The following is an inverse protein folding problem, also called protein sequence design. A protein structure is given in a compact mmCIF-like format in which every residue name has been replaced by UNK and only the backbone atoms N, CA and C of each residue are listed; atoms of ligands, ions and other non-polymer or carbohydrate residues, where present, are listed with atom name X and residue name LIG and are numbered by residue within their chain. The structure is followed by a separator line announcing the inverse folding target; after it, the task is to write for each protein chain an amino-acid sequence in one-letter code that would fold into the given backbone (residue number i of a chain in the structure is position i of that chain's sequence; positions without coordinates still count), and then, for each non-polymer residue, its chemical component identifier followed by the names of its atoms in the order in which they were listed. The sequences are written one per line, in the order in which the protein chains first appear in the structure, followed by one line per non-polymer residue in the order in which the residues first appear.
data_IF_421043527883
#
_entry.id   IF_421043527883
#
_cell.length_a   1.000
_cell.length_b   1.000
_cell.length_c   1.000
_cell.angle_alpha   90.00
_cell.angle_beta   90.00
_cell.angle_gamma   90.00
#
_symmetry.space_group_name_H-M   'P 1'
#
loop_
_entity.id
_entity.type
_entity.pdbx_description
1 polymer ?
#
# COMPACT_ATOMS: atom_id res chain seq x y z
N UNK A 1 -19.01 -7.23 1.94
CA UNK A 1 -17.57 -7.84 1.93
C UNK A 1 -17.05 -7.26 1.01
N UNK A 2 -16.22 -6.10 0.81
CA UNK A 2 -15.52 -5.96 -0.39
C UNK A 2 -13.95 -6.17 0.11
N UNK A 3 -13.09 -6.78 -0.73
CA UNK A 3 -11.85 -7.51 -0.16
C UNK A 3 -10.60 -6.66 -1.80
N UNK A 4 -9.65 -6.16 -1.24
CA UNK A 4 -8.87 -6.15 -2.41
C UNK A 4 -7.60 -6.19 -2.54
N UNK A 5 -6.85 -5.98 -3.19
CA UNK A 5 -5.24 -6.61 -3.05
C UNK A 5 -4.47 -5.29 -2.69
N UNK A 6 -3.32 -5.15 -1.84
CA UNK A 6 -2.63 -4.52 -1.21
C UNK A 6 -1.47 -5.32 -1.35
N UNK A 7 0.03 -4.05 -1.74
CA UNK A 7 1.02 -5.12 -1.81
C UNK A 7 1.33 -4.12 -0.32
N UNK A 8 1.86 -4.75 1.04
CA UNK A 8 2.47 -4.39 2.06
C UNK A 8 3.68 -4.67 2.51
N UNK A 9 3.88 -3.78 2.85
CA UNK A 9 5.24 -4.37 3.34
C UNK A 9 5.97 -4.77 4.82
N UNK A 10 5.87 -5.97 4.97
CA UNK A 10 6.29 -6.52 5.58
C UNK A 10 7.39 -6.26 6.96
N UNK A 11 6.77 -5.83 8.06
CA UNK A 11 7.80 -5.32 9.50
C UNK A 11 8.81 -6.30 10.00
N UNK A 12 8.80 -7.64 8.69
CA UNK A 12 9.50 -8.83 9.78
C UNK A 12 10.91 -8.36 9.74
N UNK A 13 11.89 -7.31 9.13
CA UNK A 13 13.24 -7.02 9.35
C UNK A 13 13.22 -5.95 8.86
N UNK A 14 13.48 -5.20 10.32
CA UNK A 14 13.70 -3.65 10.63
C UNK A 14 15.27 -3.25 9.89
N UNK A 15 15.93 -4.65 9.73
CA UNK A 15 17.36 -4.93 9.79
C UNK A 15 17.94 -5.26 8.22
N UNK A 16 16.99 -6.09 7.49
CA UNK A 16 17.03 -7.24 6.02
C UNK A 16 16.86 -5.48 5.03
N UNK A 17 17.65 -5.41 4.82
CA UNK A 17 17.79 -4.41 2.97
C UNK A 17 17.58 -4.97 2.50
N UNK A 18 16.62 -6.33 2.37
CA UNK A 18 15.87 -7.11 1.59
C UNK A 18 14.18 -6.44 1.69
N UNK A 19 13.57 -5.74 1.32
CA UNK A 19 12.09 -5.36 1.61
C UNK A 19 11.18 -6.36 0.74
N UNK A 20 11.05 -7.48 1.92
CA UNK A 20 9.87 -8.46 1.24
C UNK A 20 8.35 -7.64 1.18
N UNK A 21 7.94 -7.31 -0.34
CA UNK A 21 6.20 -6.66 -0.12
C UNK A 21 5.29 -8.18 -0.63
N UNK A 22 4.74 -7.89 0.62
CA UNK A 22 3.93 -9.13 0.21
C UNK A 22 2.37 -8.83 -0.09
N UNK A 23 1.54 -9.57 -1.46
CA UNK A 23 0.67 -9.12 -1.48
C UNK A 23 -0.63 -9.85 -0.27
N UNK A 24 -1.33 -9.00 0.21
CA UNK A 24 -2.68 -9.17 1.23
C UNK A 24 -3.62 -9.12 0.59
N UNK A 25 -4.68 -9.39 1.05
CA UNK A 25 -6.16 -8.71 1.32
C UNK A 25 -7.05 -8.18 1.83
N UNK A 26 -6.50 -6.96 2.01
CA UNK A 26 -7.70 -6.47 3.18
C UNK A 26 -9.22 -5.98 2.65
N UNK A 27 -10.17 -6.02 3.36
CA UNK A 27 -11.23 -5.47 3.68
C UNK A 27 -11.33 -3.61 3.51
N UNK A 28 -12.00 -3.50 2.38
CA UNK A 28 -11.90 -2.01 2.43
C UNK A 28 -13.18 -1.22 2.93
N UNK A 29 -14.10 -2.13 3.27
CA UNK A 29 -15.01 -1.76 4.13
C UNK A 29 -14.59 -1.48 5.77
N UNK A 30 -13.19 -2.00 5.82
CA UNK A 30 -12.79 -1.41 7.23
C UNK A 30 -11.43 -0.47 7.00
N UNK A 31 -11.35 0.08 5.83
CA UNK A 31 -10.38 1.33 6.40
C UNK A 31 -10.37 2.53 6.46
N UNK A 32 -10.48 2.83 7.59
CA UNK A 32 -10.52 4.05 8.17
C UNK A 32 -10.23 5.69 7.25
N UNK A 33 -8.69 5.41 7.09
CA UNK A 33 -7.51 6.14 5.92
C UNK A 33 -6.99 5.71 5.56
N UNK A 34 -6.46 6.08 4.23
CA UNK A 34 -5.40 5.92 3.55
C UNK A 34 -4.44 7.30 3.15
N UNK A 35 -3.35 7.27 3.77
CA UNK A 35 -2.40 8.58 3.62
C UNK A 35 -1.41 8.12 2.69
N UNK A 36 -0.86 9.07 1.84
CA UNK A 36 0.24 8.97 1.05
C UNK A 36 1.74 9.20 2.11
N UNK A 37 2.57 8.23 2.23
CA UNK A 37 3.71 8.83 2.72
C UNK A 37 5.10 8.49 2.32
N UNK A 38 6.36 9.29 2.57
CA UNK A 38 7.87 9.14 1.58
C UNK A 38 8.05 7.44 2.54
N UNK A 39 8.40 6.92 1.77
CA UNK A 39 9.28 5.62 2.74
C UNK A 39 10.80 5.68 2.33
N UNK A 40 11.67 5.95 3.22
CA UNK A 40 12.93 5.68 2.79
C UNK A 40 13.63 3.91 2.85
N UNK A 41 13.49 3.53 2.04
CA UNK A 41 13.93 2.08 1.13
C UNK A 41 15.73 2.25 0.61
N UNK A 42 16.36 0.96 0.75
CA UNK A 42 17.51 1.22 0.50
C UNK A 42 17.76 1.90 -0.76
N UNK A 43 17.04 1.31 -2.07
CA UNK A 43 17.70 1.86 -3.73
C UNK A 43 16.56 3.22 -3.36
N UNK A 44 16.28 4.30 -2.05
CA UNK A 44 16.31 5.57 -2.40
C UNK A 44 14.71 5.98 -1.85
N UNK A 45 13.90 6.80 -1.89
CA UNK A 45 12.46 7.29 -1.36
C UNK A 45 11.66 6.87 -2.49
N UNK A 46 10.67 5.77 -2.11
CA UNK A 46 9.65 5.27 -2.54
C UNK A 46 8.67 5.91 -2.30
N UNK A 47 7.44 5.90 -2.99
CA UNK A 47 5.79 6.73 -2.66
C UNK A 47 5.11 5.20 -1.94
N UNK A 48 4.79 5.59 -0.75
CA UNK A 48 3.73 4.58 -0.27
C UNK A 48 2.65 5.46 0.23
N UNK A 49 2.29 4.23 0.91
CA UNK A 49 0.29 4.58 1.76
C UNK A 49 0.50 3.77 2.98
N UNK A 50 0.34 4.78 4.30
CA UNK A 50 -0.58 4.34 5.17
C UNK A 50 -1.61 4.17 5.75
N UNK A 51 -2.06 2.45 5.87
CA UNK A 51 -3.51 1.99 6.12
C UNK A 51 -4.04 2.00 7.19
N UNK A 52 -5.16 2.86 7.86
CA UNK A 52 -5.72 2.21 9.10
C UNK A 52 -6.96 1.87 8.75
N UNK A 53 -6.73 0.58 9.41
CA UNK A 53 -7.69 -0.02 9.69
C UNK A 53 -9.15 0.43 11.06
N UNK A 54 -10.25 -0.31 11.18
CA UNK A 54 -11.19 -0.19 12.14
C UNK A 54 -11.22 -0.76 13.34
N UNK A 55 -10.51 -2.16 12.82
CA UNK A 55 -9.50 -2.90 14.39
C UNK A 55 -8.38 -2.51 14.47
N UNK A 56 -8.40 -0.89 14.60
CA UNK A 56 -6.61 -0.51 14.97
C UNK A 56 -5.89 -1.09 14.51
N UNK A 57 -5.65 -1.91 13.43
CA UNK A 57 -4.29 -2.54 12.62
C UNK A 57 -3.75 -1.40 11.93
N UNK A 58 -2.46 -0.98 11.43
CA UNK A 58 -2.23 -0.36 10.25
C UNK A 58 -1.17 -0.73 9.59
N UNK A 59 -0.94 -0.56 8.37
CA UNK A 59 -0.19 -1.34 7.24
C UNK A 59 0.37 0.02 6.82
N UNK A 60 1.85 0.24 6.31
CA UNK A 60 2.38 0.13 5.09
C UNK A 60 2.27 -0.22 3.72
N UNK A 61 1.88 0.18 2.76
CA UNK A 61 1.48 -0.47 1.52
C UNK A 61 2.67 0.74 0.20
N UNK A 62 3.11 -0.10 -0.28
CA UNK A 62 3.85 0.50 -1.87
C UNK A 62 2.49 0.71 -3.28
N UNK A 63 1.73 -0.30 -2.76
CA UNK A 63 1.09 -0.37 -3.80
C UNK A 63 -0.93 -0.56 -3.23
N UNK A 64 -1.41 0.43 -3.69
CA UNK A 64 -3.15 0.03 -3.23
C UNK A 64 -3.79 -0.12 -4.89
N UNK A 65 -5.22 -0.80 -4.58
CA UNK A 65 -5.91 -0.82 -5.49
C UNK A 65 -6.47 0.55 -6.33
N UNK A 66 -6.64 0.42 -7.24
CA UNK A 66 -6.74 1.65 -8.68
C UNK A 66 -8.11 2.33 -8.32
N UNK A 67 -8.80 1.66 -7.86
CA UNK A 67 -10.43 2.20 -7.07
C UNK A 67 -9.90 3.15 -6.13
N UNK A 68 -9.43 2.94 -5.09
CA UNK A 68 -8.93 3.54 -4.20
C UNK A 68 -7.87 4.57 -4.72
N UNK A 69 -7.20 4.75 -5.23
CA UNK A 69 -6.15 5.20 -5.60
C UNK A 69 -6.56 6.83 -6.50
N UNK A 70 -7.92 6.08 -7.47
CA UNK A 70 -8.42 7.70 -8.17
C UNK A 70 -9.45 8.18 -6.90
N UNK A 71 -9.91 7.22 -6.16
CA UNK A 71 -10.51 8.14 -5.11
C UNK A 71 -9.59 9.24 -4.11
N UNK A 72 -8.18 9.02 -4.02
CA UNK A 72 -7.42 9.53 -3.13
C UNK A 72 -6.92 10.86 -3.73
N UNK A 73 -7.05 11.08 -5.49
CA UNK A 73 -6.52 11.80 -6.40
C UNK A 73 -4.78 12.07 -6.60
N UNK A 74 -4.11 10.80 -6.22
CA UNK A 74 -2.95 10.49 -6.68
C UNK A 74 -2.44 10.08 -7.66
N UNK A 75 -1.66 10.58 -9.22
CA UNK A 75 -1.79 9.72 -10.31
C UNK A 75 -1.19 8.54 -10.01
N UNK A 76 -2.34 7.83 -10.59
CA UNK A 76 -1.58 6.26 -10.61
C UNK A 76 -0.97 5.91 -11.76
N UNK A 77 0.21 5.63 -11.48
CA UNK A 77 1.39 5.73 -12.58
C UNK A 77 1.56 4.06 -12.67
N UNK A 78 1.27 3.81 -14.05
CA UNK A 78 1.57 2.77 -14.79
C UNK A 78 0.32 2.11 -15.38
N UNK A 79 -0.11 2.92 -16.30
CA UNK A 79 -0.49 2.45 -17.64
C UNK A 79 0.27 1.66 -18.31
N UNK A 80 0.20 0.32 -18.13
CA UNK A 80 0.89 -0.88 -19.54
C UNK A 80 -0.49 -1.68 -19.78
N UNK A 81 -1.45 -1.45 -20.47
CA UNK A 81 -2.02 -2.83 -20.90
C UNK A 81 -1.76 -2.43 -22.28
N UNK A 82 -0.47 -3.40 -22.46
CA UNK A 82 -0.21 -3.54 -24.22
C UNK A 82 -1.25 -4.43 -24.93
N UNK A 83 -1.73 -4.00 -25.62
CA UNK A 83 -2.72 -5.01 -26.44
C UNK A 83 -1.72 -5.60 -28.05
#
# INVERSE_FOLDING_TARGET
MNLAKFHIISDRDVQALEETTTPVLLNIDHIISIKPINIVMESGVTQGYWIRMSNGKKYRAIMIPKELASLLGTPSSIDEDVE
#
